data_IF_648881600698
#
_entry.id   IF_648881600698
#
_cell.length_a   1.000
_cell.length_b   1.000
_cell.length_c   1.000
_cell.angle_alpha   90.00
_cell.angle_beta   90.00
_cell.angle_gamma   90.00
#
_symmetry.space_group_name_H-M   'P 1'
#
loop_
_entity.id
_entity.type
_entity.pdbx_description
1 polymer ?
#
# COMPACT_ATOMS: atom_id res chain seq x y z
N UNK A 1 36.43 -13.50 14.27
CA UNK A 1 36.29 -14.97 14.83
C UNK A 1 35.12 -15.29 15.58
N UNK A 2 34.32 -15.35 14.64
CA UNK A 2 32.74 -16.44 14.77
C UNK A 2 32.53 -16.66 13.27
N UNK A 3 32.31 -18.00 12.89
CA UNK A 3 32.41 -18.77 11.57
C UNK A 3 31.21 -19.05 11.42
N UNK A 4 29.76 -18.48 10.65
CA UNK A 4 29.21 -19.13 10.34
C UNK A 4 28.90 -20.03 9.01
N UNK A 5 28.36 -20.71 9.03
CA UNK A 5 28.74 -21.51 7.38
C UNK A 5 27.36 -21.04 6.49
N UNK A 6 27.84 -21.44 5.50
CA UNK A 6 26.82 -20.83 4.34
C UNK A 6 26.52 -19.65 4.07
N UNK A 7 27.06 -18.69 3.81
CA UNK A 7 26.48 -17.10 3.40
C UNK A 7 24.83 -16.82 3.75
N UNK A 8 24.22 -16.66 4.16
CA UNK A 8 22.81 -16.11 4.21
C UNK A 8 22.74 -15.42 3.92
N UNK A 9 22.01 -14.83 3.49
CA UNK A 9 22.50 -12.76 2.78
C UNK A 9 21.30 -12.26 4.05
N UNK A 10 22.32 -11.49 4.63
CA UNK A 10 21.80 -10.00 5.68
C UNK A 10 20.37 -9.67 5.32
N UNK A 11 20.31 -9.39 4.08
CA UNK A 11 19.22 -8.55 3.88
C UNK A 11 17.97 -9.68 3.48
N UNK A 12 16.73 -9.85 3.98
CA UNK A 12 15.59 -10.19 4.02
C UNK A 12 15.07 -10.09 2.66
N UNK A 13 15.05 -9.08 1.97
CA UNK A 13 14.47 -8.59 0.55
C UNK A 13 15.48 -9.77 -0.49
N UNK A 14 16.46 -10.02 -0.56
CA UNK A 14 17.10 -10.69 -1.09
C UNK A 14 17.20 -12.36 -0.75
N UNK A 15 16.54 -12.75 0.02
CA UNK A 15 16.22 -14.09 0.21
C UNK A 15 15.33 -15.13 -1.06
N UNK A 16 14.14 -14.45 -1.34
CA UNK A 16 13.55 -14.45 -2.51
C UNK A 16 13.96 -14.82 -4.04
N UNK A 17 14.92 -13.63 -4.52
CA UNK A 17 15.31 -13.84 -5.83
C UNK A 17 16.99 -15.47 -5.38
N UNK A 18 17.50 -15.51 -4.78
CA UNK A 18 18.21 -16.35 -4.37
C UNK A 18 17.79 -18.12 -4.32
N UNK A 19 16.69 -18.44 -3.58
CA UNK A 19 15.85 -19.56 -4.20
C UNK A 19 15.36 -19.65 -5.29
N UNK A 20 14.21 -18.67 -5.73
CA UNK A 20 14.58 -18.77 -7.24
C UNK A 20 15.35 -19.27 -8.07
N UNK A 21 16.53 -18.67 -7.71
CA UNK A 21 17.62 -19.19 -8.39
C UNK A 21 17.96 -20.66 -8.96
N UNK A 22 17.55 -21.17 -7.41
CA UNK A 22 17.89 -22.63 -7.78
C UNK A 22 16.80 -23.69 -8.42
N UNK A 23 16.01 -23.36 -8.83
CA UNK A 23 14.56 -23.96 -9.17
C UNK A 23 14.87 -24.39 -11.25
N UNK A 24 14.43 -25.53 -11.52
CA UNK A 24 14.40 -26.01 -12.37
C UNK A 24 13.56 -24.41 -13.71
N UNK A 25 14.53 -24.59 -14.69
CA UNK A 25 14.01 -23.60 -15.98
C UNK A 25 12.39 -23.53 -15.93
N UNK A 26 11.64 -24.66 -15.98
CA UNK A 26 10.31 -24.77 -16.39
C UNK A 26 9.73 -24.00 -15.13
N UNK A 27 10.13 -24.50 -13.72
CA UNK A 27 8.93 -23.85 -12.94
C UNK A 27 9.82 -22.51 -11.99
N UNK A 28 11.03 -22.44 -12.26
CA UNK A 28 11.29 -20.96 -12.51
C UNK A 28 10.53 -20.02 -13.38
N UNK A 29 10.04 -20.23 -14.11
CA UNK A 29 9.68 -19.21 -15.12
C UNK A 29 8.40 -18.92 -14.65
N UNK A 30 7.58 -20.27 -14.11
CA UNK A 30 6.28 -20.60 -13.45
C UNK A 30 6.22 -19.54 -12.13
N UNK A 31 7.24 -19.43 -10.93
CA UNK A 31 7.60 -18.89 -9.62
C UNK A 31 7.43 -17.51 -10.38
N UNK A 32 8.30 -16.78 -11.05
CA UNK A 32 8.39 -15.25 -11.28
C UNK A 32 7.12 -14.76 -11.88
N UNK A 33 6.97 -15.76 -12.62
CA UNK A 33 5.17 -15.03 -13.41
C UNK A 33 4.51 -15.32 -12.15
N UNK A 34 3.94 -16.06 -11.50
CA UNK A 34 2.95 -16.27 -10.69
C UNK A 34 3.53 -14.89 -8.98
N UNK A 35 4.82 -14.90 -8.79
CA UNK A 35 5.26 -13.51 -8.05
C UNK A 35 4.84 -12.00 -8.44
N UNK A 36 5.17 -11.76 -9.80
CA UNK A 36 4.47 -10.99 -10.47
C UNK A 36 3.50 -10.46 -10.63
N UNK A 37 2.82 -11.57 -11.30
CA UNK A 37 1.11 -11.62 -10.86
C UNK A 37 0.36 -10.95 -9.48
N UNK A 38 1.16 -11.73 -8.45
CA UNK A 38 0.63 -11.63 -7.20
C UNK A 38 0.84 -10.16 -6.98
N UNK A 39 2.12 -9.40 -7.11
CA UNK A 39 2.10 -8.16 -7.21
C UNK A 39 1.10 -7.37 -7.84
N UNK A 40 0.72 -7.56 -8.92
CA UNK A 40 0.09 -7.26 -10.08
C UNK A 40 -1.15 -6.50 -9.43
N UNK A 41 -1.97 -7.99 -8.80
CA UNK A 41 -3.12 -8.17 -8.23
C UNK A 41 -3.39 -7.13 -6.79
N UNK A 42 -2.47 -6.94 -6.31
CA UNK A 42 -2.53 -6.00 -4.68
C UNK A 42 -2.20 -4.61 -5.73
N UNK A 43 -1.47 -4.34 -6.57
CA UNK A 43 -1.35 -2.75 -7.14
C UNK A 43 -2.56 -2.21 -7.84
N UNK A 44 -3.18 -3.26 -8.55
CA UNK A 44 -4.49 -2.90 -9.22
C UNK A 44 -5.65 -3.05 -8.37
N UNK A 45 -5.66 -3.33 -7.30
CA UNK A 45 -6.36 -3.42 -6.18
C UNK A 45 -6.53 -1.95 -5.21
N UNK A 46 -5.43 -1.87 -5.22
CA UNK A 46 -5.09 -0.23 -4.31
C UNK A 46 -5.30 0.98 -5.12
N UNK A 47 -4.30 0.65 -6.45
CA UNK A 47 -5.24 1.76 -7.46
C UNK A 47 -6.55 2.38 -7.66
N UNK A 48 -7.10 0.79 -7.95
CA UNK A 48 -8.92 1.17 -8.24
C UNK A 48 -9.54 1.83 -6.54
N UNK A 49 -8.90 0.83 -5.90
CA UNK A 49 -9.29 2.11 -4.03
C UNK A 49 -9.35 2.95 -4.61
N UNK A 50 -8.07 3.44 -4.36
CA UNK A 50 -8.11 5.31 -4.25
C UNK A 50 -8.88 5.74 -5.33
N UNK A 51 -8.87 5.30 -6.70
CA UNK A 51 -9.74 6.21 -7.38
C UNK A 51 -11.02 6.19 -7.10
N UNK A 52 -11.89 5.04 -6.20
CA UNK A 52 -12.87 5.06 -5.80
C UNK A 52 -13.31 6.23 -4.98
N UNK A 53 -12.36 6.52 -4.16
CA UNK A 53 -12.18 6.99 -2.88
C UNK A 53 -11.78 8.87 -3.31
N UNK A 54 -11.12 8.82 -4.50
CA UNK A 54 -11.02 10.39 -5.38
C UNK A 54 -12.57 10.41 -6.22
N UNK A 55 -13.11 9.52 -6.30
CA UNK A 55 -14.28 9.93 -7.39
C UNK A 55 -15.35 10.44 -6.25
N UNK A 56 -15.92 9.35 -5.76
CA UNK A 56 -16.56 9.16 -4.49
C UNK A 56 -16.26 10.37 -3.24
N UNK A 57 -15.80 10.25 -2.64
CA UNK A 57 -15.33 10.92 -1.36
C UNK A 57 -15.15 12.22 -1.24
N UNK A 58 -14.44 12.54 -2.63
CA UNK A 58 -13.35 14.01 -2.99
C UNK A 58 -14.39 14.47 -4.09
N UNK A 59 -14.50 14.15 -5.20
CA UNK A 59 -15.25 15.00 -6.51
C UNK A 59 -16.51 14.92 -6.43
N UNK A 60 -16.95 13.70 -6.43
CA UNK A 60 -18.99 13.88 -6.50
C UNK A 60 -19.25 14.52 -5.22
N UNK A 61 -18.47 14.27 -3.81
CA UNK A 61 -18.92 14.71 -2.51
C UNK A 61 -19.32 16.11 -2.46
N UNK A 62 -17.84 17.15 -2.84
CA UNK A 62 -17.42 18.26 -2.46
C UNK A 62 -16.80 18.94 -3.49
N UNK A 63 -16.35 18.43 -4.79
CA UNK A 63 -16.35 19.15 -6.25
C UNK A 63 -17.36 19.52 -7.02
N UNK A 64 -18.50 18.48 -7.61
CA UNK A 64 -19.45 18.38 -8.32
C UNK A 64 -20.09 17.08 -8.42
N UNK A 65 -21.03 17.51 -7.37
CA UNK A 65 -22.14 16.44 -6.65
C UNK A 65 -22.86 16.03 -7.56
N UNK A 66 -23.67 16.61 -9.10
CA UNK A 66 -24.05 16.04 -10.63
C UNK A 66 -23.06 15.27 -11.38
N UNK A 67 -22.11 14.82 -10.79
CA UNK A 67 -21.19 14.35 -11.92
C UNK A 67 -21.82 13.20 -12.69
N UNK A 68 -21.71 13.32 -14.08
CA UNK A 68 -22.08 11.87 -14.92
C UNK A 68 -21.26 10.88 -14.90
N UNK A 69 -21.93 9.58 -14.98
CA UNK A 69 -20.75 8.52 -14.99
C UNK A 69 -19.39 8.55 -16.14
N UNK A 70 -19.69 8.91 -17.20
CA UNK A 70 -18.47 9.17 -18.27
C UNK A 70 -17.33 10.32 -17.55
N UNK A 71 -18.09 10.98 -16.76
CA UNK A 71 -17.11 11.99 -16.16
C UNK A 71 -16.07 11.34 -15.04
N UNK A 72 -17.21 10.64 -14.26
CA UNK A 72 -16.27 9.76 -13.15
C UNK A 72 -15.39 8.90 -13.40
N UNK A 73 -15.74 8.39 -14.74
CA UNK A 73 -15.24 7.34 -15.31
C UNK A 73 -13.90 8.10 -15.62
N UNK A 74 -13.66 9.31 -16.24
CA UNK A 74 -12.33 10.20 -16.86
C UNK A 74 -11.62 10.44 -15.80
N UNK A 75 -12.33 11.18 -14.64
CA UNK A 75 -11.72 11.13 -13.04
C UNK A 75 -10.59 10.14 -12.89
N UNK A 76 -11.29 9.03 -12.55
CA UNK A 76 -10.68 7.76 -12.44
C UNK A 76 -9.59 7.30 -12.88
N UNK A 77 -9.80 7.10 -14.17
CA UNK A 77 -8.56 7.04 -14.69
C UNK A 77 -7.50 8.08 -15.01
N UNK A 78 -8.06 9.41 -14.68
CA UNK A 78 -6.86 10.17 -14.59
C UNK A 78 -5.64 10.08 -13.19
N UNK A 79 -6.52 9.87 -12.11
CA UNK A 79 -5.89 9.86 -11.02
C UNK A 79 -5.22 8.30 -10.74
N UNK A 80 -6.10 7.56 -11.29
CA UNK A 80 -4.63 6.38 -10.95
C UNK A 80 -3.65 6.37 -12.08
N UNK A 81 -3.48 7.49 -13.34
CA UNK A 81 -2.63 7.42 -14.21
C UNK A 81 -1.71 8.31 -13.32
N UNK A 82 -2.01 9.50 -12.54
CA UNK A 82 -1.34 10.40 -11.55
C UNK A 82 -0.76 9.52 -10.78
N UNK A 83 -1.13 8.93 -10.08
CA UNK A 83 -0.79 8.06 -8.98
C UNK A 83 0.39 6.63 -9.20
N UNK A 84 0.53 6.05 -10.27
CA UNK A 84 0.88 5.27 -11.03
C UNK A 84 2.31 5.96 -11.42
N UNK A 85 2.28 7.26 -11.86
CA UNK A 85 3.50 7.70 -12.13
C UNK A 85 3.95 9.03 -11.19
N UNK A 86 3.36 9.03 -10.39
CA UNK A 86 3.61 9.79 -8.95
C UNK A 86 4.77 8.59 -8.19
N UNK A 87 3.84 7.19 -7.80
CA UNK A 87 4.27 6.13 -7.17
C UNK A 87 5.80 5.38 -8.07
N UNK A 88 5.99 5.32 -9.42
CA UNK A 88 7.31 5.60 -10.35
C UNK A 88 8.13 6.52 -10.00
N UNK A 89 8.02 7.73 -9.95
CA UNK A 89 8.80 8.89 -9.29
C UNK A 89 9.15 8.77 -8.45
N UNK A 90 8.71 8.25 -7.44
CA UNK A 90 8.93 8.05 -5.72
C UNK A 90 9.79 6.61 -5.40
N UNK A 91 9.55 5.43 -6.69
CA UNK A 91 10.37 4.55 -6.43
C UNK A 91 11.64 4.90 -6.66
N UNK A 92 12.35 6.07 -7.69
CA UNK A 92 13.21 6.33 -7.70
C UNK A 92 14.35 6.82 -7.06
N UNK A 93 13.52 7.31 -6.05
CA UNK A 93 14.45 7.80 -4.54
C UNK A 93 14.63 6.73 -3.66
N UNK A 94 14.12 5.66 -3.47
CA UNK A 94 13.86 4.33 -2.98
C UNK A 94 14.54 3.68 -2.70
N UNK A 95 15.03 3.54 -1.33
CA UNK A 95 16.64 2.46 -1.66
C UNK A 95 16.27 1.48 -0.55
N UNK A 96 15.02 1.27 0.57
CA UNK A 96 14.91 0.42 1.38
C UNK A 96 13.64 0.22 1.30
N UNK A 97 13.07 -0.93 1.06
CA UNK A 97 11.23 -1.54 1.03
C UNK A 97 11.37 -1.59 2.79
N UNK A 98 11.89 -2.53 3.39
CA UNK A 98 11.82 -2.67 4.82
C UNK A 98 11.75 -0.95 5.54
N UNK A 99 11.66 0.37 4.91
CA UNK A 99 11.99 1.32 6.24
C UNK A 99 10.52 1.60 5.53
N UNK A 100 9.99 1.86 4.52
CA UNK A 100 8.59 2.12 3.91
C UNK A 100 7.57 1.69 4.45
N UNK A 101 8.17 0.03 4.26
CA UNK A 101 6.89 -0.87 5.38
C UNK A 101 6.98 -0.49 7.03
N UNK A 102 8.15 -0.58 7.37
CA UNK A 102 7.77 -0.47 8.90
C UNK A 102 6.80 1.39 8.70
N UNK A 103 7.49 2.52 8.44
CA UNK A 103 6.70 3.83 8.43
C UNK A 103 5.55 3.55 7.95
N UNK A 104 4.82 2.92 6.95
CA UNK A 104 3.46 2.71 6.72
C UNK A 104 2.40 2.23 8.24
N UNK A 105 3.23 0.76 8.05
CA UNK A 105 2.75 -0.31 8.93
C UNK A 105 1.83 0.57 10.80
N UNK A 106 3.39 1.11 11.14
CA UNK A 106 3.43 1.62 12.20
C UNK A 106 2.96 2.79 12.48
N UNK A 107 3.36 3.99 11.59
CA UNK A 107 2.80 5.10 11.48
C UNK A 107 1.09 5.14 11.46
N UNK A 108 0.70 4.48 10.10
CA UNK A 108 -0.69 4.78 9.47
C UNK A 108 -1.40 3.74 10.04
N UNK A 109 -1.20 2.44 9.77
CA UNK A 109 -1.84 1.13 10.33
C UNK A 109 -1.87 0.77 11.74
N UNK A 110 -0.71 1.65 12.59
CA UNK A 110 -1.28 1.62 13.64
C UNK A 110 -2.11 2.87 14.40
N UNK A 111 -1.58 4.23 13.87
CA UNK A 111 -2.93 5.30 13.90
C UNK A 111 -4.26 5.13 13.69
N UNK A 112 -4.55 4.05 12.94
CA UNK A 112 -5.95 3.88 12.54
C UNK A 112 -6.12 2.52 12.96
N UNK A 113 -5.82 1.56 13.57
CA UNK A 113 -5.94 0.80 14.24
C UNK A 113 -6.88 0.70 15.42
N UNK A 114 -6.53 1.79 16.33
CA UNK A 114 -6.91 1.84 17.81
C UNK A 114 -8.10 2.94 17.78
N UNK A 115 -8.52 4.24 17.05
CA UNK A 115 -9.69 4.88 16.97
C UNK A 115 -10.65 4.15 16.22
N UNK A 116 -10.23 3.20 15.38
CA UNK A 116 -11.71 2.22 14.18
C UNK A 116 -11.40 0.92 15.50
N UNK A 117 -10.76 0.60 16.32
CA UNK A 117 -11.58 -0.26 17.33
C UNK A 117 -12.55 0.32 18.33
N UNK A 118 -11.98 1.09 19.09
CA UNK A 118 -12.43 2.26 19.98
C UNK A 118 -14.14 2.60 19.70
N UNK A 119 -14.07 2.89 18.45
CA UNK A 119 -15.57 3.25 17.45
C UNK A 119 -16.58 2.24 17.31
N UNK A 120 -16.22 0.81 16.90
CA UNK A 120 -16.53 0.12 17.27
C UNK A 120 -17.49 -0.73 18.48
N UNK A 121 -16.50 -0.48 19.71
CA UNK A 121 -16.83 -1.19 20.66
C UNK A 121 -17.45 -0.27 21.71
N UNK A 122 -17.07 1.17 22.08
CA UNK A 122 -17.53 2.43 22.45
C UNK A 122 -18.61 2.99 21.85
N UNK A 123 -19.87 2.86 21.88
CA UNK A 123 -21.11 3.48 21.61
C UNK A 123 -20.52 5.09 21.83
N UNK A 124 -20.09 5.84 22.74
CA UNK A 124 -20.07 6.99 22.99
C UNK A 124 -18.96 7.91 21.71
N UNK A 125 -18.50 7.00 21.49
CA UNK A 125 -17.34 7.71 20.68
C UNK A 125 -17.64 8.25 19.28
N UNK A 126 -16.97 9.62 19.82
CA UNK A 126 -17.41 10.26 18.84
C UNK A 126 -16.62 10.84 17.44
N UNK A 127 -16.63 11.45 16.37
CA UNK A 127 -15.73 11.64 15.17
C UNK A 127 -14.79 12.92 15.71
N UNK A 128 -14.36 13.42 16.68
CA UNK A 128 -13.53 14.19 16.65
C UNK A 128 -12.43 13.77 17.83
N UNK A 129 -12.87 12.10 18.95
CA UNK A 129 -12.01 11.46 19.32
C UNK A 129 -11.19 10.68 18.39
N UNK A 130 -12.02 9.78 17.24
CA UNK A 130 -11.72 9.72 16.22
C UNK A 130 -10.30 10.31 15.56
N UNK A 131 -10.66 11.52 15.48
CA UNK A 131 -9.72 12.10 14.55
C UNK A 131 -8.55 12.77 15.07
N UNK A 132 -8.22 13.16 16.50
CA UNK A 132 -8.02 13.04 17.63
C UNK A 132 -6.84 11.62 17.84
N UNK A 133 -6.98 10.93 17.54
CA UNK A 133 -6.22 9.68 18.10
C UNK A 133 -5.61 9.14 17.03
N UNK A 134 -6.22 9.41 15.68
CA UNK A 134 -5.17 9.44 14.15
C UNK A 134 -4.15 10.33 14.17
N UNK A 135 -4.50 11.44 14.42
CA UNK A 135 -3.55 12.75 15.16
C UNK A 135 -2.47 12.42 15.80
N UNK A 136 -2.88 11.60 16.95
CA UNK A 136 -1.80 11.33 18.20
C UNK A 136 -0.97 10.28 17.76
N UNK A 137 -1.49 8.99 16.65
CA UNK A 137 -0.84 8.07 16.68
C UNK A 137 -0.20 8.31 15.16
N UNK A 138 -0.35 9.39 14.80
CA UNK A 138 0.70 9.28 13.38
C UNK A 138 1.90 10.45 13.55
N UNK A 139 1.43 10.95 15.00
CA UNK A 139 2.67 12.17 15.76
C UNK A 139 4.03 11.26 16.22
N UNK A 140 3.55 9.93 16.76
CA UNK A 140 3.91 9.27 17.54
C UNK A 140 5.53 8.61 16.65
#
# INVERSE_FOLDING_TARGET
TLTAGKGIPLDPERVLPVVAAQLPTGVKGLVVSALLAAGMTTFDSTVNSAAAYWTNDIYKAFIRRNAGKTELMWQAMTVSLVLVVAGLMLSLYMRSINVIWGYVTMAVGGAMVWPTFLAWYWHRFNGLGFALGIAAGLAA
#
